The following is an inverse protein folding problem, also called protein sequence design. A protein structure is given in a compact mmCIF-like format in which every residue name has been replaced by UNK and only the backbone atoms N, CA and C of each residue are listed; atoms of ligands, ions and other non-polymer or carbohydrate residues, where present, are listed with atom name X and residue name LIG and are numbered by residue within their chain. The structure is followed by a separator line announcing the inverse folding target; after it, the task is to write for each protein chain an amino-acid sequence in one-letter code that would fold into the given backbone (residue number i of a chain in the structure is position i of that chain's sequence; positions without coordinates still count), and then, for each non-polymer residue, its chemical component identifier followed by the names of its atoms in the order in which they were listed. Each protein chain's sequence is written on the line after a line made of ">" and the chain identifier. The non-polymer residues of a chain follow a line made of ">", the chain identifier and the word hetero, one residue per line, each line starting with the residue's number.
data_IF_071836630254
#
_entry.id   IF_071836630254
#
_cell.length_a   1.000
_cell.length_b   1.000
_cell.length_c   1.000
_cell.angle_alpha   90.00
_cell.angle_beta   90.00
_cell.angle_gamma   90.00
#
_symmetry.space_group_name_H-M   'P 1'
#
loop_
_entity.id
_entity.type
_entity.pdbx_description
1 polymer ?
#
# COMPACT_ATOMS: atom_id res chain seq x y z
N UNK A 1 1.73 7.47 0.28
CA UNK A 1 0.15 7.86 0.64
C UNK A 1 -1.01 7.05 -0.14
N UNK A 2 -2.18 6.90 1.01
CA UNK A 2 -2.58 5.91 0.39
C UNK A 2 -3.93 6.22 -0.90
N UNK A 3 -3.87 5.60 -1.97
CA UNK A 3 -4.64 5.99 -2.82
C UNK A 3 -6.12 5.62 -2.95
N UNK A 4 -6.36 4.27 -2.27
CA UNK A 4 -7.71 3.93 -2.36
C UNK A 4 -8.51 3.85 -0.81
N UNK A 5 -7.93 5.42 -0.34
CA UNK A 5 -8.36 5.91 0.97
C UNK A 5 -8.01 5.49 2.26
N UNK A 6 -7.07 4.48 2.23
CA UNK A 6 -6.50 3.79 3.32
C UNK A 6 -6.97 2.94 4.67
N UNK A 7 -6.71 3.29 5.58
CA UNK A 7 -7.88 2.42 7.03
C UNK A 7 -9.23 3.48 6.98
N UNK A 8 -9.16 4.26 6.76
CA UNK A 8 -9.80 5.84 7.37
C UNK A 8 -11.37 5.36 6.32
N UNK A 9 -10.86 5.36 5.19
CA UNK A 9 -11.93 4.68 4.17
C UNK A 9 -12.31 3.57 3.72
N UNK A 10 -11.18 2.35 3.49
CA UNK A 10 -11.48 1.18 2.92
C UNK A 10 -11.40 0.67 4.06
N UNK A 11 -11.24 0.67 4.87
CA UNK A 11 -11.60 0.08 6.55
C UNK A 11 -10.11 -0.40 7.58
N UNK A 12 -9.83 -1.40 8.08
CA UNK A 12 -8.84 -1.65 9.15
C UNK A 12 -9.27 -3.42 9.91
N UNK A 13 -9.20 -4.02 9.02
CA UNK A 13 -9.35 -5.19 9.77
C UNK A 13 -7.86 -5.84 9.74
N UNK A 14 -7.74 -5.78 10.97
CA UNK A 14 -6.43 -6.25 11.29
C UNK A 14 -5.35 -7.13 11.19
N UNK A 15 -5.67 -7.70 10.50
CA UNK A 15 -4.56 -9.20 10.33
C UNK A 15 -5.04 -8.33 8.42
N UNK A 16 -5.23 -8.11 7.71
CA UNK A 16 -5.73 -8.23 6.11
C UNK A 16 -4.92 -6.47 6.02
N UNK A 17 -4.79 -5.92 6.82
CA UNK A 17 -4.51 -4.76 6.31
C UNK A 17 -3.39 -4.43 5.99
N UNK A 18 -2.38 -5.26 6.10
CA UNK A 18 -0.87 -5.17 5.20
C UNK A 18 -1.13 -5.87 3.93
N UNK A 19 -1.78 -6.95 4.06
CA UNK A 19 -2.24 -7.63 2.46
C UNK A 19 -2.71 -6.56 1.61
N UNK A 20 -3.40 -5.55 2.24
CA UNK A 20 -4.42 -4.61 1.15
C UNK A 20 -3.26 -3.59 0.68
N UNK A 21 -2.57 -3.32 1.76
CA UNK A 21 -1.34 -2.49 1.53
C UNK A 21 -0.71 -2.59 0.62
N UNK A 22 0.01 -4.30 0.33
CA UNK A 22 0.90 -4.96 -1.03
C UNK A 22 -0.09 -4.93 -1.82
N UNK A 23 -0.97 -5.23 -2.12
CA UNK A 23 -2.00 -5.42 -3.24
C UNK A 23 -2.09 -3.91 -4.17
N UNK A 24 -2.10 -2.95 -2.96
CA UNK A 24 -2.71 -1.61 -3.74
C UNK A 24 -1.24 -0.86 -4.22
N UNK A 25 0.01 -1.89 -3.65
CA UNK A 25 1.34 -1.56 -4.16
C UNK A 25 1.74 -2.06 -5.32
N UNK A 26 1.10 -3.28 -5.46
CA UNK A 26 1.03 -3.68 -6.98
C UNK A 26 0.76 -3.32 -7.94
N UNK A 27 -0.46 -2.59 -7.43
CA UNK A 27 -1.70 -2.49 -8.32
C UNK A 27 -0.95 -0.99 -8.70
N UNK A 28 -0.39 -0.17 -8.32
CA UNK A 28 -0.06 1.02 -8.54
C UNK A 28 1.01 0.83 -9.28
N UNK A 29 2.55 -0.02 -9.61
CA UNK A 29 3.54 -0.31 -9.83
C UNK A 29 3.16 -1.11 -11.05
N UNK A 30 1.90 -1.59 -11.51
CA UNK A 30 1.70 -2.50 -12.57
C UNK A 30 0.65 -1.81 -13.37
N UNK A 31 0.55 -0.82 -12.72
CA UNK A 31 -0.62 0.46 -13.76
C UNK A 31 -1.77 -0.06 -14.33
N UNK A 32 -2.68 -1.11 -12.86
CA UNK A 32 -3.49 -1.14 -12.84
C UNK A 32 -4.29 -0.74 -11.57
N UNK A 33 -4.11 0.46 -11.22
CA UNK A 33 -5.32 1.11 -10.01
C UNK A 33 -5.98 1.75 -10.73
N UNK A 34 -6.77 1.80 -11.90
CA UNK A 34 -7.66 2.40 -12.50
C UNK A 34 -7.85 4.11 -12.32
N UNK A 35 -8.13 4.49 -11.87
CA UNK A 35 -8.83 6.43 -11.78
C UNK A 35 -7.68 6.62 -10.23
N UNK A 36 -7.12 5.68 -9.30
CA UNK A 36 -5.96 5.92 -8.78
C UNK A 36 -5.02 5.76 -8.94
N UNK A 37 -4.74 5.54 -10.33
CA UNK A 37 -3.32 5.63 -10.61
C UNK A 37 -2.47 6.38 -10.53
N UNK A 38 -1.34 6.34 -9.49
CA UNK A 38 -0.29 7.24 -9.56
C UNK A 38 0.67 7.46 -11.05
N UNK A 39 0.87 8.59 -11.64
CA UNK A 39 2.02 8.59 -13.39
C UNK A 39 2.96 7.94 -12.74
N UNK A 40 3.87 7.24 -13.64
CA UNK A 40 4.75 6.82 -13.51
C UNK A 40 5.53 5.87 -12.28
N UNK A 41 4.27 5.54 -11.91
CA UNK A 41 5.14 4.43 -10.24
C UNK A 41 6.44 3.63 -10.73
N UNK A 42 7.36 3.55 -10.35
CA UNK A 42 8.45 2.39 -10.37
C UNK A 42 8.80 2.49 -9.11
N UNK A 43 8.87 2.79 -7.90
CA UNK A 43 8.84 2.86 -6.56
C UNK A 43 7.21 2.82 -5.82
N UNK A 44 6.98 1.30 -4.53
CA UNK A 44 6.20 1.88 -3.84
C UNK A 44 6.91 1.30 -2.32
N UNK A 45 6.03 2.61 -1.44
CA UNK A 45 6.62 2.07 0.34
C UNK A 45 5.29 1.70 0.79
N UNK A 46 5.37 0.22 1.35
CA UNK A 46 4.61 -0.05 2.63
C UNK A 46 4.87 0.37 4.01
N UNK A 47 4.00 0.92 4.39
CA UNK A 47 4.19 0.94 6.01
C UNK A 47 2.99 0.81 6.98
N UNK A 48 3.54 -0.75 7.90
CA UNK A 48 2.54 -0.99 8.72
C UNK A 48 2.64 -0.89 10.05
N UNK A 49 1.91 -0.55 10.79
CA UNK A 49 2.40 0.03 12.56
C UNK A 49 1.15 -0.66 13.25
N UNK A 50 1.61 -1.54 14.09
CA UNK A 50 1.27 -2.43 15.09
C UNK A 50 1.24 -1.88 16.73
N UNK A 51 0.22 -1.54 17.25
CA UNK A 51 -0.38 -1.01 18.53
C UNK A 51 -0.37 0.38 18.49
N UNK A 52 0.24 1.21 19.46
CA UNK A 52 0.32 2.39 19.58
C UNK A 52 1.89 2.79 19.01
N UNK A 53 2.54 2.21 17.92
CA UNK A 53 3.82 2.10 17.50
C UNK A 53 4.75 1.15 18.15
N UNK A 54 3.93 0.32 18.55
CA UNK A 54 5.50 -0.63 19.25
C UNK A 54 6.04 -1.60 18.51
N UNK A 55 5.17 -1.67 16.90
CA UNK A 55 6.07 -2.58 16.13
C UNK A 55 5.72 -1.73 14.32
N UNK A 56 6.69 -1.71 13.62
CA UNK A 56 6.81 -0.88 12.67
C UNK A 56 7.20 -2.13 11.09
N UNK A 57 6.63 -1.98 10.45
CA UNK A 57 7.05 -2.76 9.01
C UNK A 57 6.83 -2.40 8.08
N UNK A 58 8.05 -2.15 7.47
CA UNK A 58 8.23 -1.29 6.02
C UNK A 58 8.77 -2.19 4.93
N UNK A 59 8.41 -2.09 3.72
CA UNK A 59 8.43 -2.90 2.42
C UNK A 59 8.76 -1.62 1.87
N UNK A 60 9.94 -1.89 0.76
CA UNK A 60 10.06 -1.13 -0.64
C UNK A 60 10.20 -1.93 -1.96
N UNK A 61 9.37 -1.76 -2.58
CA UNK A 61 8.78 -2.02 -3.60
C UNK A 61 9.56 -1.70 -4.85
N UNK A 62 9.87 -2.06 -5.97
CA UNK A 62 10.73 -2.18 -7.14
C UNK A 62 9.95 -2.49 -8.38
N UNK A 63 9.17 -1.90 -9.36
CA UNK A 63 8.82 -2.32 -10.56
C UNK A 63 10.44 -2.89 -11.43
N UNK A 64 10.38 -4.05 -11.32
CA UNK A 64 11.86 -4.26 -12.55
C UNK A 64 10.54 -5.16 -13.69
N UNK A 65 11.00 -4.62 -14.82
CA UNK A 65 11.10 -5.24 -15.87
C UNK A 65 11.31 -6.16 -16.31
#
# INVERSE_FOLDING_TARGET
>A
MSTFGGLKARGNPVGATGIYQAVEAYMQLMGLAGENQVPNAEFALIQSIGGLGASAFTHVLRRTD
#
